data_IF_630211400517
#
_entry.id   IF_630211400517
#
_cell.length_a   1.000
_cell.length_b   1.000
_cell.length_c   1.000
_cell.angle_alpha   90.00
_cell.angle_beta   90.00
_cell.angle_gamma   90.00
#
_symmetry.space_group_name_H-M   'P 1'
#
loop_
_entity.id
_entity.type
_entity.pdbx_description
1 polymer ?
#
# COMPACT_ATOMS: atom_id res chain seq x y z
N UNK A 1 -8.96 14.57 -11.23
CA UNK A 1 -9.67 15.15 -10.87
C UNK A 1 -10.54 16.37 -11.59
N UNK A 2 -11.83 16.06 -11.46
CA UNK A 2 -12.90 16.96 -12.67
C UNK A 2 -13.38 18.37 -11.33
N UNK A 3 -13.44 19.78 -11.80
CA UNK A 3 -13.82 20.63 -11.23
C UNK A 3 -15.20 20.03 -10.09
N UNK A 4 -16.00 19.65 -11.09
CA UNK A 4 -17.40 18.97 -10.13
C UNK A 4 -17.00 17.53 -8.90
N UNK A 5 -15.85 16.88 -8.89
CA UNK A 5 -15.21 16.05 -8.00
C UNK A 5 -15.31 16.77 -6.42
N UNK A 6 -14.47 18.13 -7.33
CA UNK A 6 -13.72 19.23 -5.84
C UNK A 6 -15.04 20.04 -5.04
N UNK A 7 -16.00 20.57 -6.05
CA UNK A 7 -17.10 21.04 -5.56
C UNK A 7 -17.50 20.17 -4.54
N UNK A 8 -18.16 19.29 -4.93
CA UNK A 8 -18.46 17.69 -4.12
C UNK A 8 -17.89 17.40 -2.93
N UNK A 9 -16.85 16.97 -3.17
CA UNK A 9 -15.93 16.50 -2.28
C UNK A 9 -14.72 15.36 -2.75
N UNK A 10 -13.72 15.50 -3.00
CA UNK A 10 -12.77 14.49 -2.70
C UNK A 10 -11.34 14.89 -1.98
N UNK A 11 -10.76 13.45 -1.91
CA UNK A 11 -9.06 13.45 -1.60
C UNK A 11 -8.33 13.04 -2.64
N UNK A 12 -7.38 13.86 -3.01
CA UNK A 12 -6.63 13.08 -3.68
C UNK A 12 -5.67 12.00 -2.49
N UNK A 13 -4.85 10.94 -2.52
CA UNK A 13 -4.04 9.98 -1.30
C UNK A 13 -3.02 9.64 -2.59
N UNK A 14 -1.69 10.51 -2.48
CA UNK A 14 -0.31 10.13 -3.16
C UNK A 14 0.16 8.87 -2.64
N UNK A 15 0.05 7.85 -2.60
CA UNK A 15 1.36 6.84 -1.91
C UNK A 15 2.70 6.84 -2.97
N UNK A 16 3.75 7.31 -2.10
CA UNK A 16 4.97 7.70 -2.67
C UNK A 16 5.94 6.45 -1.72
N UNK A 17 7.31 6.86 -1.71
CA UNK A 17 7.72 5.60 -1.34
C UNK A 17 8.45 5.64 0.23
N UNK A 18 8.59 6.62 0.95
CA UNK A 18 8.44 7.07 2.12
C UNK A 18 7.05 7.54 2.96
N UNK A 19 6.52 8.49 2.00
CA UNK A 19 5.39 9.37 2.46
C UNK A 19 3.84 9.05 1.31
N UNK A 20 2.86 9.22 2.44
CA UNK A 20 1.56 9.60 1.69
C UNK A 20 1.31 10.74 1.76
N UNK A 21 1.06 11.31 0.43
CA UNK A 21 0.55 12.66 0.52
C UNK A 21 -1.29 13.13 0.54
N UNK A 22 -1.89 13.41 0.94
CA UNK A 22 -3.36 13.50 1.32
C UNK A 22 -3.72 15.13 0.96
N UNK A 23 -4.54 15.64 0.42
CA UNK A 23 -5.05 16.49 -0.22
C UNK A 23 -6.36 16.47 -0.64
N UNK A 24 -7.50 17.10 0.30
CA UNK A 24 -8.83 17.32 0.71
C UNK A 24 -9.51 18.38 -0.03
N UNK A 25 -10.21 18.45 -0.97
CA UNK A 25 -11.23 19.74 -1.53
C UNK A 25 -12.56 19.31 -1.50
N UNK A 26 -13.33 20.72 -1.23
CA UNK A 26 -14.80 20.84 -1.15
C UNK A 26 -14.88 22.15 -1.17
N UNK A 27 -16.05 22.40 -2.41
CA UNK A 27 -16.67 24.30 -2.81
C UNK A 27 -15.20 24.45 -3.61
N UNK A 28 -14.69 23.42 -4.48
CA UNK A 28 -13.54 24.14 -5.08
C UNK A 28 -12.30 24.62 -4.80
N UNK A 29 -12.11 24.12 -3.57
CA UNK A 29 -10.78 24.74 -2.52
C UNK A 29 -10.52 23.71 -1.99
N UNK A 30 -8.95 23.58 -1.65
CA UNK A 30 -8.48 22.65 -0.61
C UNK A 30 -8.86 22.85 0.52
N UNK A 31 -8.91 22.20 1.25
CA UNK A 31 -9.66 22.12 3.00
C UNK A 31 -8.51 21.77 3.59
N UNK A 32 -7.75 20.53 3.20
CA UNK A 32 -6.97 20.13 4.11
C UNK A 32 -5.77 19.52 3.32
N UNK A 33 -4.36 19.32 3.66
CA UNK A 33 -3.02 18.62 3.37
C UNK A 33 -2.66 18.45 4.39
N UNK A 34 -2.43 16.86 3.95
CA UNK A 34 -1.53 16.13 5.42
C UNK A 34 -0.48 15.29 4.50
N UNK A 35 0.76 14.68 5.25
CA UNK A 35 1.70 14.01 5.06
C UNK A 35 1.69 12.57 6.01
N UNK A 36 1.24 11.63 5.65
CA UNK A 36 1.68 11.11 6.50
C UNK A 36 2.91 10.03 6.25
N UNK A 37 3.77 9.49 7.51
CA UNK A 37 4.52 8.97 7.28
C UNK A 37 4.92 7.41 7.03
N UNK A 38 4.04 6.74 5.64
CA UNK A 38 4.43 5.85 5.31
C UNK A 38 4.63 5.50 3.80
N UNK A 39 4.75 4.87 3.04
CA UNK A 39 4.35 4.27 1.67
C UNK A 39 4.87 2.85 1.51
N UNK A 40 5.32 3.16 0.12
CA UNK A 40 5.85 1.53 -0.14
C UNK A 40 6.86 0.77 0.13
N UNK A 41 7.98 1.83 0.97
CA UNK A 41 8.44 1.03 1.84
C UNK A 41 8.44 0.50 3.29
N UNK A 42 7.46 1.17 3.66
CA UNK A 42 6.40 0.46 4.87
C UNK A 42 6.42 -0.63 4.59
N UNK A 43 5.50 -1.23 3.13
CA UNK A 43 5.11 -2.47 2.65
C UNK A 43 5.89 -3.15 2.23
N UNK A 44 7.27 -2.97 1.75
CA UNK A 44 8.34 -3.64 1.47
C UNK A 44 9.09 -4.15 2.45
N UNK A 45 8.91 -3.54 3.92
CA UNK A 45 9.42 -3.72 5.06
C UNK A 45 8.75 -4.91 5.71
N UNK A 46 7.37 -5.43 5.20
CA UNK A 46 6.51 -6.45 5.90
C UNK A 46 6.74 -7.75 5.29
N UNK A 47 7.10 -7.34 4.05
CA UNK A 47 7.38 -8.61 2.77
C UNK A 47 8.77 -9.02 3.14
N UNK A 48 9.50 -8.09 3.65
CA UNK A 48 11.04 -8.70 4.15
C UNK A 48 10.61 -9.54 5.65
N UNK A 49 9.95 -8.91 6.40
CA UNK A 49 9.19 -10.15 7.64
C UNK A 49 8.88 -11.33 7.32
N UNK A 50 7.49 -11.31 6.28
CA UNK A 50 7.35 -12.21 6.13
C UNK A 50 7.14 -13.46 4.84
N UNK A 51 8.61 -12.73 4.40
CA UNK A 51 9.25 -13.81 3.77
C UNK A 51 10.38 -13.77 3.58
N UNK A 52 11.26 -13.56 5.04
CA UNK A 52 12.61 -13.80 5.28
C UNK A 52 13.62 -13.30 4.63
N UNK A 53 13.28 -13.02 3.39
CA UNK A 53 14.69 -11.81 2.48
C UNK A 53 15.18 -10.95 2.62
N UNK A 54 16.36 -10.48 2.32
CA UNK A 54 17.04 -9.38 2.30
C UNK A 54 15.65 -8.50 1.30
N UNK A 55 15.71 -7.05 1.94
CA UNK A 55 15.19 -6.31 0.80
C UNK A 55 14.90 -5.94 -0.28
N UNK A 56 16.21 -6.21 -0.55
CA UNK A 56 16.33 -5.57 -2.28
C UNK A 56 15.11 -7.18 -3.12
N UNK A 57 15.30 -7.83 -2.60
CA UNK A 57 14.76 -9.08 -3.09
C UNK A 57 12.62 -8.87 -2.77
N UNK A 58 12.38 -8.40 -1.20
CA UNK A 58 11.23 -8.18 -1.02
C UNK A 58 10.78 -6.96 -1.94
N UNK A 59 11.67 -6.27 -2.52
CA UNK A 59 11.33 -5.04 -3.27
C UNK A 59 10.81 -5.65 -5.03
N UNK A 60 11.81 -6.76 -5.60
CA UNK A 60 11.54 -7.73 -6.51
C UNK A 60 10.40 -8.23 -6.81
N UNK A 61 10.09 -9.11 -5.31
CA UNK A 61 8.82 -9.53 -5.05
C UNK A 61 7.72 -8.55 -5.12
N UNK A 62 7.77 -7.50 -4.63
CA UNK A 62 6.31 -6.40 -4.69
C UNK A 62 6.04 -6.07 -5.75
N UNK A 63 7.19 -5.93 -6.48
CA UNK A 63 6.99 -5.01 -8.22
C UNK A 63 6.69 -6.27 -9.38
N UNK A 64 7.23 -7.78 -8.63
CA UNK A 64 7.12 -8.47 -10.24
C UNK A 64 5.63 -9.29 -9.70
N UNK A 65 5.29 -9.91 -8.17
CA UNK A 65 3.85 -10.63 -7.74
C UNK A 65 3.12 -9.87 -7.26
N UNK A 66 3.14 -8.13 -6.52
CA UNK A 66 2.37 -7.95 -5.61
C UNK A 66 0.88 -7.43 -6.26
N UNK A 67 -0.07 -8.00 -5.17
CA UNK A 67 -1.52 -7.58 -6.09
C UNK A 67 -1.91 -7.06 -4.64
N UNK A 68 -2.64 -5.88 -4.73
CA UNK A 68 -3.47 -5.35 -3.54
C UNK A 68 -5.30 -5.53 -2.98
N UNK A 69 -5.10 -6.92 -3.58
CA UNK A 69 -6.67 -7.92 -3.68
C UNK A 69 -6.31 -9.45 -3.50
N UNK A 70 -6.06 -9.74 -2.44
CA UNK A 70 -5.25 -11.35 -2.90
C UNK A 70 -6.64 -12.48 -3.05
N UNK A 71 -7.66 -12.17 -3.51
CA UNK A 71 -8.93 -12.59 -3.64
C UNK A 71 -8.36 -12.97 -5.50
N UNK A 72 -7.92 -12.15 -6.24
CA UNK A 72 -7.32 -12.07 -7.48
C UNK A 72 -6.48 -13.17 -7.71
N UNK A 73 -5.27 -13.45 -6.92
CA UNK A 73 -4.52 -14.76 -6.54
C UNK A 73 -4.63 -16.04 -7.19
N UNK A 74 -4.55 -16.89 -7.93
CA UNK A 74 -4.43 -18.11 -7.96
C UNK A 74 -3.66 -18.71 -7.06
N UNK A 75 -4.84 -19.75 -6.29
CA UNK A 75 -4.16 -20.35 -4.45
C UNK A 75 -3.08 -21.24 -5.05
N UNK A 76 -2.97 -21.80 -6.20
CA UNK A 76 -1.84 -22.57 -6.75
C UNK A 76 -0.50 -22.01 -7.53
N UNK A 77 -0.66 -20.66 -7.50
CA UNK A 77 0.46 -19.99 -7.79
C UNK A 77 1.47 -19.79 -6.73
N UNK A 78 2.71 -19.83 -7.39
CA UNK A 78 3.82 -20.08 -6.25
C UNK A 78 5.42 -19.37 -6.79
N UNK A 79 5.88 -18.45 -5.92
CA UNK A 79 7.26 -17.95 -6.41
C UNK A 79 8.52 -18.35 -5.79
N UNK A 80 9.92 -18.28 -6.56
CA UNK A 80 10.56 -18.39 -5.91
C UNK A 80 11.20 -17.23 -5.26
N UNK A 81 11.96 -17.65 -4.14
CA UNK A 81 12.44 -16.63 -3.34
C UNK A 81 13.86 -17.51 -2.75
N UNK A 82 14.61 -16.37 -2.23
CA UNK A 82 15.85 -16.65 -1.77
C UNK A 82 15.79 -17.58 -0.33
N UNK A 83 16.31 -18.83 -0.26
CA UNK A 83 16.07 -19.76 0.56
C UNK A 83 17.21 -19.10 2.20
N UNK A 84 17.04 -19.71 3.47
CA UNK A 84 17.90 -19.43 4.54
C UNK A 84 19.44 -19.38 4.18
N UNK A 85 19.81 -20.43 3.26
CA UNK A 85 21.12 -19.97 3.04
C UNK A 85 21.42 -19.58 1.86
N UNK A 86 22.90 -19.16 1.24
CA UNK A 86 23.49 -18.72 0.15
C UNK A 86 23.01 -19.70 -1.04
N UNK A 87 22.76 -19.08 -2.11
CA UNK A 87 22.40 -19.43 -3.02
C UNK A 87 20.81 -20.85 -3.01
N UNK A 88 20.80 -21.00 -1.82
CA UNK A 88 19.14 -21.24 -2.47
C UNK A 88 17.73 -20.65 -2.49
N UNK A 89 17.42 -21.57 -3.42
CA UNK A 89 16.03 -20.82 -3.43
C UNK A 89 14.86 -21.88 -2.50
N UNK A 90 13.75 -21.20 -2.86
CA UNK A 90 12.52 -22.00 -1.84
C UNK A 90 10.98 -21.17 -2.67
N UNK A 91 9.93 -21.74 -3.04
CA UNK A 91 9.02 -22.24 -3.37
C UNK A 91 7.91 -21.31 -2.26
N UNK A 92 7.51 -20.22 -1.94
CA UNK A 92 6.50 -19.44 -1.64
C UNK A 92 5.03 -19.20 -2.08
N UNK A 93 3.89 -19.63 -1.81
CA UNK A 93 2.45 -19.01 -2.18
C UNK A 93 2.42 -17.53 -2.41
N UNK A 94 2.33 -17.14 -3.89
CA UNK A 94 2.03 -16.09 -4.02
C UNK A 94 1.17 -15.20 -3.46
N UNK A 95 0.04 -16.04 -3.04
CA UNK A 95 -0.79 -15.32 -2.53
C UNK A 95 -0.51 -14.96 -1.02
N UNK A 96 0.58 -15.43 -0.18
CA UNK A 96 1.02 -14.81 1.08
C UNK A 96 2.15 -13.15 0.65
N UNK A 97 2.06 -13.43 -0.69
CA UNK A 97 2.60 -11.77 -0.81
C UNK A 97 1.60 -11.00 -0.89
N UNK A 98 0.27 -11.13 -1.46
CA UNK A 98 -0.50 -10.43 -1.62
C UNK A 98 -1.49 -10.46 -0.17
N UNK A 99 -1.32 -11.21 0.08
CA UNK A 99 -2.16 -10.85 1.91
C UNK A 99 -1.28 -9.88 2.37
N UNK A 100 0.10 -9.85 2.63
CA UNK A 100 0.93 -9.22 3.41
C UNK A 100 0.85 -7.71 2.58
N UNK A 101 0.67 -7.50 1.45
CA UNK A 101 0.23 -6.02 0.46
C UNK A 101 -1.07 -5.60 0.91
N UNK A 102 -2.06 -7.00 1.03
CA UNK A 102 -3.50 -6.25 1.15
C UNK A 102 -3.23 -5.98 2.46
N UNK A 103 -2.92 -6.07 3.60
CA UNK A 103 -3.24 -5.72 5.16
C UNK A 103 -2.67 -4.77 5.40
N UNK A 104 -1.35 -4.46 4.58
CA UNK A 104 -0.77 -3.49 4.68
C UNK A 104 -1.35 -1.88 4.01
N UNK A 105 -1.75 -2.34 2.67
CA UNK A 105 -2.74 -1.20 2.39
C UNK A 105 -4.21 -0.60 2.72
N UNK A 106 -4.88 -1.85 3.61
CA UNK A 106 -5.88 -1.38 4.48
C UNK A 106 -5.73 -1.21 5.91
N UNK A 107 -4.54 -1.01 6.66
CA UNK A 107 -3.67 -0.35 7.49
C UNK A 107 -3.68 1.02 6.80
N UNK A 108 -3.23 1.34 6.12
CA UNK A 108 -2.26 2.50 5.55
C UNK A 108 -3.69 3.90 5.26
N UNK A 109 -4.36 2.69 4.42
CA UNK A 109 -5.61 3.86 4.29
C UNK A 109 -6.90 3.90 4.82
N UNK A 110 -6.93 3.12 6.45
CA UNK A 110 -7.37 3.36 7.50
C UNK A 110 -7.01 4.50 8.17
N UNK A 111 -5.42 4.71 8.09
CA UNK A 111 -4.88 5.78 8.53
C UNK A 111 -4.92 7.33 8.17
N UNK A 112 -5.21 7.12 6.79
CA UNK A 112 -5.41 8.14 5.79
C UNK A 112 -7.28 8.36 5.65
N UNK A 113 -8.30 7.58 5.93
CA UNK A 113 -9.40 7.34 6.51
C UNK A 113 -9.74 8.60 7.99
N UNK A 114 -8.91 8.09 8.90
CA UNK A 114 -8.73 8.61 10.39
C UNK A 114 -8.47 9.96 10.13
N UNK A 115 -6.78 10.14 9.47
CA UNK A 115 -6.83 12.02 8.94
C UNK A 115 -7.86 12.82 8.33
N UNK A 116 -8.38 12.00 7.90
CA UNK A 116 -9.72 13.05 7.17
C UNK A 116 -10.79 13.07 8.21
N UNK A 117 -11.21 12.16 8.61
CA UNK A 117 -12.11 12.31 9.91
C UNK A 117 -12.04 13.18 11.16
N UNK A 118 -10.48 13.21 11.60
CA UNK A 118 -10.48 14.07 12.46
C UNK A 118 -10.62 15.41 12.50
N UNK A 119 -10.82 15.71 10.77
CA UNK A 119 -10.58 17.27 10.60
C UNK A 119 -11.81 17.91 10.32
N UNK A 120 -13.48 16.57 10.70
CA UNK A 120 -14.57 16.90 10.43
C UNK A 120 -15.06 17.12 8.95
N UNK A 121 -13.81 16.20 7.60
CA UNK A 121 -14.16 16.09 6.84
C UNK A 121 -14.52 15.16 6.03
N UNK A 122 -15.49 14.63 7.17
CA UNK A 122 -16.29 13.09 6.92
C UNK A 122 -17.18 12.96 5.70
N UNK A 123 -17.04 14.14 4.71
CA UNK A 123 -18.47 14.32 3.65
C UNK A 123 -17.12 13.78 2.67
N UNK A 124 -16.03 13.59 2.25
CA UNK A 124 -14.68 13.21 1.36
C UNK A 124 -14.59 11.82 2.06
#
# INVERSE_FOLDING_TARGET
MTEDEKEVGVALVEVGASTTDVAAYFEGKIQHVAILPFGGRTLTADLVRGLSVPYAEAQKAKEHYGTAFAQLVDPRETVEVPGPSPGQKRAVARELIAHIIEQRLDEMFGLVQGELQDRDLSII
#
